data_IF_064206451915
#
_entry.id   IF_064206451915
#
_cell.length_a   1.000
_cell.length_b   1.000
_cell.length_c   1.000
_cell.angle_alpha   90.00
_cell.angle_beta   90.00
_cell.angle_gamma   90.00
#
_symmetry.space_group_name_H-M   'P 1'
#
loop_
_entity.id
_entity.type
_entity.pdbx_description
1 polymer ?
#
# COMPACT_ATOMS: atom_id res chain seq x y z
N UNK A 1 -20.08 -8.45 -15.84
CA UNK A 1 -19.65 -8.90 -13.82
C UNK A 1 -19.57 -7.42 -13.12
N UNK A 2 -20.44 -7.59 -12.44
CA UNK A 2 -21.02 -6.04 -11.83
C UNK A 2 -19.94 -6.13 -10.76
N UNK A 3 -19.59 -4.49 -10.73
CA UNK A 3 -18.94 -3.87 -9.71
C UNK A 3 -18.74 -4.25 -8.29
N UNK A 4 -20.17 -4.87 -8.35
CA UNK A 4 -20.34 -4.83 -6.91
C UNK A 4 -20.00 -6.71 -5.98
N UNK A 5 -19.89 -7.31 -7.23
CA UNK A 5 -18.78 -8.30 -7.14
C UNK A 5 -17.27 -8.10 -6.85
N UNK A 6 -16.73 -7.40 -7.75
CA UNK A 6 -15.15 -7.10 -7.29
C UNK A 6 -15.04 -6.30 -5.97
N UNK A 7 -16.06 -5.27 -5.50
CA UNK A 7 -16.22 -5.09 -4.12
C UNK A 7 -16.16 -5.82 -3.20
N UNK A 8 -17.16 -6.97 -3.12
CA UNK A 8 -17.39 -7.73 -2.34
C UNK A 8 -16.72 -9.04 -2.10
N UNK A 9 -15.40 -8.70 -3.17
CA UNK A 9 -14.32 -10.05 -3.31
C UNK A 9 -13.47 -9.21 -2.58
N UNK A 10 -12.93 -7.83 -2.52
CA UNK A 10 -12.06 -7.10 -1.88
C UNK A 10 -12.32 -7.01 -0.21
N UNK A 11 -13.68 -6.40 0.30
CA UNK A 11 -14.12 -6.76 1.68
C UNK A 11 -13.60 -8.29 2.40
N UNK A 12 -14.13 -9.16 1.42
CA UNK A 12 -13.77 -10.46 1.99
C UNK A 12 -12.22 -10.68 2.41
N UNK A 13 -11.54 -9.69 1.70
CA UNK A 13 -10.03 -10.53 1.93
C UNK A 13 -9.68 -9.39 3.05
N UNK A 14 -10.08 -8.48 3.27
CA UNK A 14 -9.62 -7.42 4.41
C UNK A 14 -10.22 -7.95 5.68
N UNK A 15 -10.77 -8.73 5.75
CA UNK A 15 -11.80 -9.13 7.05
C UNK A 15 -10.40 -10.36 7.96
N UNK A 16 -9.93 -11.05 6.91
CA UNK A 16 -9.10 -12.06 7.81
C UNK A 16 -7.59 -11.41 8.24
N UNK A 17 -7.10 -10.06 8.05
CA UNK A 17 -5.94 -9.65 7.94
C UNK A 17 -5.85 -8.37 9.38
N UNK A 18 -7.55 -9.03 10.15
CA UNK A 18 -6.97 -7.68 11.58
C UNK A 18 -7.18 -8.32 12.64
N UNK A 19 -6.42 -9.91 12.45
CA UNK A 19 -5.66 -10.92 13.74
C UNK A 19 -4.82 -10.93 14.45
N UNK A 20 -3.76 -10.29 13.57
CA UNK A 20 -2.48 -10.19 13.87
C UNK A 20 -1.79 -9.09 14.75
N UNK A 21 -2.82 -8.37 16.08
CA UNK A 21 -2.24 -7.76 16.73
C UNK A 21 -1.06 -7.96 17.65
N UNK A 22 -0.05 -7.27 17.48
CA UNK A 22 1.56 -7.82 18.01
C UNK A 22 1.65 -7.26 18.88
N UNK A 23 1.66 -8.32 20.04
CA UNK A 23 1.72 -7.21 21.62
C UNK A 23 3.13 -6.68 21.77
N UNK A 24 2.68 -5.76 22.03
CA UNK A 24 4.22 -4.31 22.62
C UNK A 24 4.39 -4.90 24.28
N UNK A 25 5.32 -5.50 24.00
CA UNK A 25 5.84 -5.79 25.61
C UNK A 25 5.89 -4.32 26.49
N UNK A 26 5.03 -4.31 27.38
CA UNK A 26 5.69 -3.05 28.64
C UNK A 26 6.72 -3.37 29.43
N UNK A 27 7.83 -2.37 29.32
CA UNK A 27 9.03 -2.63 30.55
C UNK A 27 8.74 -1.73 31.44
N UNK A 28 8.69 -2.18 32.26
CA UNK A 28 9.06 -1.26 33.77
C UNK A 28 10.32 -0.93 34.54
N UNK A 29 10.17 0.46 34.09
CA UNK A 29 11.60 1.41 34.82
C UNK A 29 12.18 0.93 35.76
N UNK A 30 13.66 0.52 35.58
CA UNK A 30 14.35 -0.20 36.88
C UNK A 30 14.98 1.54 37.28
N UNK A 31 15.14 1.12 38.62
CA UNK A 31 14.95 2.04 39.81
C UNK A 31 16.90 2.85 40.02
N UNK A 32 17.54 4.01 39.61
CA UNK A 32 18.56 4.19 39.79
C UNK A 32 19.60 4.37 41.03
N UNK A 33 19.52 3.67 42.05
CA UNK A 33 19.89 3.09 43.55
C UNK A 33 21.18 2.64 44.24
N UNK A 34 22.77 2.50 42.87
CA UNK A 34 23.44 1.43 43.31
C UNK A 34 24.83 1.94 43.26
N UNK A 35 25.42 2.22 44.82
CA UNK A 35 26.80 2.84 44.64
C UNK A 35 28.00 1.86 43.87
N UNK A 36 29.11 2.34 43.31
CA UNK A 36 29.73 1.32 42.39
C UNK A 36 30.82 0.76 43.90
N UNK A 37 30.34 -0.80 44.17
CA UNK A 37 31.17 -1.97 44.64
C UNK A 37 31.77 -2.85 44.16
N UNK A 38 33.16 -2.93 44.32
CA UNK A 38 33.92 -3.96 43.34
C UNK A 38 33.19 -5.14 43.32
N UNK A 39 32.47 -5.22 42.47
CA UNK A 39 31.89 -6.88 42.11
C UNK A 39 32.77 -7.55 41.37
N UNK A 40 33.27 -8.75 41.53
CA UNK A 40 34.41 -9.73 41.18
C UNK A 40 33.64 -9.56 39.44
N UNK A 41 34.46 -9.60 38.71
CA UNK A 41 33.94 -8.75 37.02
C UNK A 41 34.11 -10.54 36.67
N UNK A 42 32.83 -11.00 36.63
CA UNK A 42 32.67 -12.65 36.69
C UNK A 42 32.75 -12.89 35.03
N UNK A 43 33.92 -12.93 34.39
CA UNK A 43 33.64 -12.70 32.76
C UNK A 43 33.84 -14.40 32.82
N UNK A 44 33.37 -14.81 31.54
CA UNK A 44 33.45 -15.77 31.46
C UNK A 44 34.12 -16.31 29.81
N UNK A 45 35.17 -17.25 30.22
CA UNK A 45 36.19 -17.59 29.08
C UNK A 45 35.54 -18.53 28.06
N UNK A 46 35.70 -17.98 27.13
CA UNK A 46 35.41 -18.79 25.59
C UNK A 46 36.21 -19.63 25.57
N UNK A 47 35.97 -21.22 25.87
CA UNK A 47 36.91 -21.96 25.64
C UNK A 47 37.14 -22.18 24.31
N UNK A 48 36.92 -21.84 23.16
CA UNK A 48 36.83 -22.11 21.87
C UNK A 48 36.33 -20.94 20.87
N UNK A 49 36.88 -20.19 20.36
CA UNK A 49 36.49 -18.93 19.62
C UNK A 49 35.62 -19.41 18.65
N UNK A 50 36.25 -20.75 17.75
CA UNK A 50 36.01 -21.12 16.47
C UNK A 50 34.35 -21.94 16.57
N UNK A 51 34.04 -21.94 17.96
CA UNK A 51 32.96 -22.76 18.11
C UNK A 51 31.85 -21.44 18.27
N UNK A 52 31.04 -22.29 17.42
CA UNK A 52 29.00 -21.38 17.16
C UNK A 52 28.25 -21.20 18.19
N UNK A 53 27.42 -20.61 18.61
CA UNK A 53 26.76 -20.96 19.93
C UNK A 53 25.29 -20.01 19.48
N UNK A 54 24.41 -21.04 19.77
CA UNK A 54 22.81 -20.62 19.36
C UNK A 54 22.35 -19.48 20.49
N UNK A 55 21.71 -18.11 20.27
CA UNK A 55 21.33 -17.32 21.10
C UNK A 55 20.27 -17.08 20.47
N UNK A 56 19.03 -16.87 21.45
CA UNK A 56 17.51 -15.97 20.26
C UNK A 56 17.36 -16.34 19.10
N UNK A 57 17.30 -17.76 19.07
CA UNK A 57 17.12 -18.89 17.81
C UNK A 57 17.91 -18.64 16.89
N UNK A 58 18.90 -17.77 16.90
CA UNK A 58 20.21 -17.50 15.41
C UNK A 58 21.75 -18.00 16.60
N UNK A 59 22.71 -18.66 15.22
CA UNK A 59 23.45 -19.12 15.76
C UNK A 59 24.53 -17.95 15.00
N UNK A 60 25.60 -17.31 16.55
CA UNK A 60 26.21 -16.64 16.43
C UNK A 60 28.07 -17.33 16.17
N UNK A 61 28.63 -16.37 15.86
CA UNK A 61 30.76 -16.82 15.70
C UNK A 61 30.91 -15.34 16.21
N UNK A 62 32.25 -15.68 16.71
CA UNK A 62 32.96 -14.85 17.27
C UNK A 62 33.55 -14.10 15.98
N UNK A 63 33.99 -12.75 16.55
CA UNK A 63 34.78 -11.78 15.17
C UNK A 63 35.71 -12.62 14.28
N UNK A 64 35.63 -12.63 13.19
CA UNK A 64 36.50 -13.49 12.32
C UNK A 64 36.14 -14.71 11.94
N UNK A 65 35.31 -15.27 12.84
CA UNK A 65 34.92 -16.83 12.62
C UNK A 65 33.56 -17.35 11.91
N UNK A 66 32.89 -16.32 11.19
CA UNK A 66 31.82 -16.38 10.68
C UNK A 66 32.12 -16.92 9.00
N UNK A 67 31.56 -17.91 8.29
CA UNK A 67 31.63 -18.20 7.37
C UNK A 67 29.96 -18.41 6.30
N UNK A 68 30.14 -17.68 5.25
CA UNK A 68 28.95 -17.41 4.89
C UNK A 68 28.36 -18.59 4.24
N UNK A 69 26.90 -18.91 3.66
CA UNK A 69 26.76 -20.17 3.30
C UNK A 69 25.65 -20.22 2.51
N UNK A 70 25.30 -20.99 1.23
CA UNK A 70 24.89 -20.61 0.71
C UNK A 70 22.88 -19.91 1.23
N UNK A 71 22.52 -20.63 2.51
CA UNK A 71 21.75 -20.25 3.00
C UNK A 71 21.36 -19.03 3.83
N UNK A 72 22.44 -18.31 4.57
CA UNK A 72 22.84 -17.19 5.29
C UNK A 72 24.05 -16.72 4.29
N UNK A 73 23.70 -15.98 3.39
CA UNK A 73 24.71 -15.51 2.61
C UNK A 73 24.76 -14.21 2.92
N UNK A 74 24.67 -13.00 3.50
CA UNK A 74 24.88 -11.96 4.32
C UNK A 74 25.30 -12.79 5.49
N UNK A 75 26.43 -11.21 5.24
CA UNK A 75 27.35 -11.44 7.14
C UNK A 75 26.71 -9.94 7.85
N UNK A 76 26.20 -10.00 9.26
CA UNK A 76 26.10 -9.21 10.16
C UNK A 76 26.85 -9.26 10.88
N UNK A 77 27.18 -7.76 12.00
CA UNK A 77 28.17 -7.57 12.74
C UNK A 77 27.59 -6.78 13.53
N UNK A 78 27.95 -7.40 14.57
CA UNK A 78 27.20 -6.98 16.26
C UNK A 78 28.88 -6.02 17.02
N UNK A 79 28.87 -5.32 17.55
CA UNK A 79 30.23 -4.91 18.24
C UNK A 79 29.44 -4.85 19.50
N UNK A 80 30.52 -5.34 20.46
CA UNK A 80 30.58 -4.81 21.93
C UNK A 80 29.86 -3.41 22.21
N UNK A 81 30.32 -2.26 21.21
CA UNK A 81 29.91 -0.67 21.78
C UNK A 81 28.77 -0.62 22.07
N UNK A 82 27.99 -1.66 21.29
CA UNK A 82 26.07 -1.18 21.39
C UNK A 82 25.93 -1.29 22.93
N UNK A 83 24.63 -0.29 23.10
CA UNK A 83 24.58 0.13 24.38
C UNK A 83 23.62 -1.56 25.15
N UNK A 84 23.00 -2.02 23.98
CA UNK A 84 22.31 -3.41 24.70
C UNK A 84 22.98 -4.43 23.98
N UNK A 85 24.20 -4.65 25.01
CA UNK A 85 25.41 -5.96 24.19
C UNK A 85 24.70 -7.02 25.24
N UNK A 86 23.87 -8.41 24.79
CA UNK A 86 23.29 -9.17 25.54
C UNK A 86 24.34 -10.16 25.50
N UNK A 87 25.62 -10.48 25.42
CA UNK A 87 26.42 -11.75 25.29
C UNK A 87 26.89 -11.39 26.69
N UNK A 88 26.97 -10.27 27.52
CA UNK A 88 27.86 -10.11 28.65
C UNK A 88 29.40 -9.84 28.75
N UNK A 89 30.32 -10.05 29.19
CA UNK A 89 31.87 -9.76 29.18
C UNK A 89 32.09 -11.39 29.24
N UNK A 90 32.52 -11.59 28.16
CA UNK A 90 33.65 -12.54 27.80
C UNK A 90 34.55 -12.39 27.58
N UNK A 91 35.61 -13.43 27.52
CA UNK A 91 37.10 -13.06 26.70
C UNK A 91 37.28 -14.12 26.35
N UNK A 92 38.15 -14.04 25.14
CA UNK A 92 39.10 -15.21 24.58
C UNK A 92 39.52 -15.95 25.47
N UNK A 93 40.15 -16.93 25.52
CA UNK A 93 41.65 -17.75 26.00
C UNK A 93 42.55 -17.10 26.14
N UNK A 94 43.38 -16.13 25.38
CA UNK A 94 44.37 -15.19 25.26
C UNK A 94 44.27 -14.06 25.97
N UNK A 95 43.40 -13.98 27.12
CA UNK A 95 42.68 -12.73 27.64
C UNK A 95 42.42 -11.56 27.16
N UNK A 96 42.18 -11.75 25.95
CA UNK A 96 41.71 -10.94 25.09
C UNK A 96 40.29 -10.52 24.85
N UNK A 97 39.56 -9.07 25.37
CA UNK A 97 37.87 -9.11 25.09
C UNK A 97 37.09 -9.34 23.62
N UNK A 98 36.14 -9.97 24.30
CA UNK A 98 35.34 -10.23 22.56
C UNK A 98 34.95 -8.30 22.13
N UNK A 99 35.27 -8.32 21.02
CA UNK A 99 34.96 -7.18 20.06
C UNK A 99 33.67 -6.98 19.70
N UNK A 100 33.27 -8.19 19.31
CA UNK A 100 31.85 -8.40 18.47
C UNK A 100 31.86 -9.88 17.97
N UNK A 101 30.58 -9.92 17.89
CA UNK A 101 29.65 -11.39 17.53
C UNK A 101 29.30 -11.21 16.00
N UNK A 102 29.34 -11.98 14.84
CA UNK A 102 28.67 -12.49 13.37
C UNK A 102 28.05 -13.33 13.52
N UNK A 103 26.87 -13.10 12.66
CA UNK A 103 25.71 -13.90 12.76
C UNK A 103 25.76 -13.70 11.03
N UNK A 104 24.66 -14.68 10.25
CA UNK A 104 24.10 -14.78 8.78
C UNK A 104 22.57 -14.90 9.00
N UNK A 105 22.40 -13.59 8.18
CA UNK A 105 20.90 -13.63 7.75
C UNK A 105 20.55 -14.28 6.33
N UNK A 106 19.45 -14.32 6.11
CA UNK A 106 19.43 -15.13 4.64
C UNK A 106 18.90 -14.19 3.88
N UNK A 107 18.76 -14.18 2.41
CA UNK A 107 18.52 -13.14 1.25
C UNK A 107 18.12 -11.96 1.12
N UNK A 108 16.46 -12.69 1.96
CA UNK A 108 15.52 -11.55 1.97
C UNK A 108 15.40 -10.61 3.01
N UNK A 109 16.38 -11.05 4.20
CA UNK A 109 16.16 -10.77 5.75
C UNK A 109 17.40 -9.57 5.62
N UNK A 110 17.49 -8.17 6.43
CA UNK A 110 18.22 -7.73 6.76
C UNK A 110 18.97 -7.70 8.12
N UNK A 111 20.04 -7.25 8.16
CA UNK A 111 20.79 -7.26 9.63
C UNK A 111 20.05 -6.13 10.72
N UNK A 112 19.71 -6.56 11.85
CA UNK A 112 18.40 -5.24 12.69
C UNK A 112 19.06 -5.55 14.04
N UNK A 113 20.20 -4.57 14.42
CA UNK A 113 21.07 -4.97 16.11
C UNK A 113 21.85 -6.28 15.89
N UNK A 114 20.92 -7.18 16.98
CA UNK A 114 21.42 -8.55 17.15
C UNK A 114 20.51 -9.29 16.75
N UNK A 115 19.59 -9.13 15.82
CA UNK A 115 18.52 -10.46 15.12
C UNK A 115 18.63 -9.46 13.22
N UNK A 116 17.96 -10.54 12.66
CA UNK A 116 17.59 -10.79 11.72
C UNK A 116 15.84 -10.38 11.59
N UNK A 117 15.70 -9.10 10.71
CA UNK A 117 14.48 -9.03 10.55
C UNK A 117 14.15 -9.10 8.99
N UNK A 118 12.79 -9.35 9.18
CA UNK A 118 12.09 -9.79 7.48
C UNK A 118 11.85 -8.26 6.70
N UNK A 119 12.44 -8.37 5.64
CA UNK A 119 11.59 -7.03 4.87
C UNK A 119 10.60 -7.29 4.98
N UNK A 120 9.77 -6.26 5.74
CA UNK A 120 8.17 -5.78 5.18
C UNK A 120 7.85 -4.92 4.08
N UNK A 121 9.26 -4.74 3.22
CA UNK A 121 9.00 -4.28 2.18
C UNK A 121 7.53 -4.83 1.33
N UNK A 122 7.42 -6.07 1.07
CA UNK A 122 6.10 -6.67 0.47
C UNK A 122 5.01 -6.18 1.00
N UNK A 123 4.69 -6.13 2.25
CA UNK A 123 3.93 -5.21 2.97
C UNK A 123 3.17 -3.58 2.92
N UNK A 124 4.36 -3.36 2.52
CA UNK A 124 4.38 -1.95 2.01
C UNK A 124 4.42 -1.35 0.46
N UNK A 125 4.76 -2.52 -0.52
CA UNK A 125 4.35 -2.40 -1.78
C UNK A 125 2.99 -2.98 -1.76
N UNK A 126 2.39 -3.57 -1.37
CA UNK A 126 1.36 -4.13 -1.64
C UNK A 126 0.31 -2.86 -0.44
N UNK A 127 0.15 -2.51 0.28
CA UNK A 127 -0.10 -1.45 0.75
C UNK A 127 -0.31 -0.57 -0.36
N UNK A 128 0.76 0.14 -0.60
CA UNK A 128 0.70 1.11 -1.75
C UNK A 128 -0.06 0.87 -2.60
N UNK A 129 0.34 0.21 -2.70
CA UNK A 129 -0.67 -0.36 -4.43
C UNK A 129 -1.90 -0.51 -4.18
N UNK A 130 -2.48 -0.70 -2.85
CA UNK A 130 -4.10 -0.88 -2.17
C UNK A 130 -4.57 0.56 -2.09
N UNK A 131 -3.53 1.75 -1.48
CA UNK A 131 -3.60 3.30 -1.79
C UNK A 131 -3.66 3.74 -2.67
N UNK A 132 -3.12 3.50 -4.07
CA UNK A 132 -3.17 4.11 -5.17
C UNK A 132 -4.50 3.63 -5.64
N UNK A 133 -4.73 2.82 -5.84
CA UNK A 133 -5.99 2.07 -6.44
C UNK A 133 -7.13 2.85 -5.75
N UNK A 134 -7.33 2.72 -4.51
CA UNK A 134 -8.27 3.67 -4.18
C UNK A 134 -8.76 5.17 -4.51
N UNK A 135 -7.34 5.87 -4.60
CA UNK A 135 -7.45 7.22 -4.83
C UNK A 135 -7.89 7.29 -6.37
N UNK A 136 -7.18 6.81 -6.83
CA UNK A 136 -7.86 6.61 -8.26
C UNK A 136 -9.25 6.07 -8.66
N UNK A 137 -9.98 5.26 -8.46
CA UNK A 137 -11.06 4.85 -7.97
C UNK A 137 -12.03 6.04 -7.60
N UNK A 138 -12.00 6.70 -6.54
CA UNK A 138 -12.05 7.76 -5.82
C UNK A 138 -12.68 8.91 -7.13
N UNK A 139 -11.13 8.96 -7.66
CA UNK A 139 -11.23 9.86 -8.75
C UNK A 139 -12.31 10.10 -9.87
N UNK A 140 -12.09 8.65 -10.50
CA UNK A 140 -12.89 8.29 -11.29
C UNK A 140 -14.38 8.95 -10.80
N UNK A 141 -15.22 8.47 -10.13
CA UNK A 141 -16.23 8.34 -9.65
C UNK A 141 -16.80 9.97 -9.61
N UNK A 142 -15.50 10.49 -8.35
CA UNK A 142 -15.79 12.19 -8.61
C UNK A 142 -16.17 12.69 -10.04
N UNK A 143 -15.39 12.22 -10.91
CA UNK A 143 -15.34 13.15 -12.31
C UNK A 143 -16.74 12.44 -12.80
N UNK A 144 -16.95 11.47 -12.66
CA UNK A 144 -18.36 10.67 -13.06
C UNK A 144 -19.65 11.68 -13.01
N UNK A 145 -19.50 11.98 -11.32
CA UNK A 145 -20.90 12.39 -10.72
C UNK A 145 -20.72 13.84 -11.32
N UNK A 146 -19.72 14.77 -11.38
CA UNK A 146 -19.26 16.23 -11.97
C UNK A 146 -19.83 16.01 -13.25
N UNK A 147 -20.05 15.23 -14.57
CA UNK A 147 -20.30 14.74 -15.24
C UNK A 147 -21.70 14.56 -15.58
N UNK A 148 -22.58 13.32 -15.17
CA UNK A 148 -23.16 13.45 -14.97
C UNK A 148 -24.75 14.87 -14.28
N UNK A 149 -23.86 15.57 -13.24
CA UNK A 149 -24.63 16.99 -12.71
C UNK A 149 -25.00 17.80 -13.64
N UNK A 150 -23.73 17.70 -14.72
CA UNK A 150 -23.51 18.97 -15.62
C UNK A 150 -24.59 17.99 -17.18
N UNK A 151 -24.51 17.22 -17.33
CA UNK A 151 -25.88 16.56 -18.38
C UNK A 151 -27.14 16.71 -17.51
N UNK A 152 -27.43 16.97 -16.71
CA UNK A 152 -28.57 17.00 -15.91
C UNK A 152 -29.17 18.18 -16.40
N UNK A 153 -28.21 19.42 -15.70
CA UNK A 153 -28.17 20.74 -16.19
C UNK A 153 -27.99 21.28 -17.52
N UNK A 154 -27.98 20.48 -17.98
CA UNK A 154 -27.77 20.78 -19.99
C UNK A 154 -29.80 20.50 -20.07
N UNK A 155 -30.28 21.52 -20.68
CA UNK A 155 -31.64 21.51 -21.21
C UNK A 155 -31.70 20.41 -22.31
N UNK A 156 -32.13 19.34 -22.36
CA UNK A 156 -32.72 18.74 -23.93
C UNK A 156 -32.70 19.62 -25.17
N UNK A 157 -31.34 19.51 -26.16
CA UNK A 157 -31.94 20.10 -27.19
C UNK A 157 -32.08 19.01 -27.86
N UNK A 158 -33.37 18.63 -27.75
CA UNK A 158 -33.95 18.01 -28.98
C UNK A 158 -33.89 18.61 -30.28
N UNK A 159 -32.93 17.41 -31.11
CA UNK A 159 -32.75 17.94 -32.32
C UNK A 159 -34.36 17.69 -32.79
N UNK A 160 -34.92 18.68 -33.42
CA UNK A 160 -36.35 18.35 -34.04
C UNK A 160 -36.28 18.06 -35.21
N UNK A 161 -36.19 16.66 -34.97
CA UNK A 161 -36.23 15.77 -36.46
C UNK A 161 -37.17 15.93 -37.19
N UNK A 162 -37.53 17.11 -37.98
CA UNK A 162 -38.18 17.83 -38.80
C UNK A 162 -38.62 16.50 -39.92
N UNK A 163 -40.19 15.49 -39.08
CA UNK A 163 -40.67 14.41 -40.51
C UNK A 163 -41.16 15.60 -41.21
N UNK A 164 -40.80 15.73 -42.67
CA UNK A 164 -41.30 16.08 -43.54
C UNK A 164 -42.89 15.65 -43.97
N UNK A 165 -43.73 16.63 -43.24
CA UNK A 165 -45.23 15.76 -43.83
C UNK A 165 -45.43 16.62 -45.38
N UNK A 166 -45.31 15.58 -46.14
CA UNK A 166 -45.90 15.92 -47.52
C UNK A 166 -47.40 16.12 -47.54
N UNK A 167 -47.89 17.60 -47.78
CA UNK A 167 -48.91 17.55 -48.28
C UNK A 167 -49.43 18.04 -49.65
N UNK A 168 -50.59 16.72 -50.37
CA UNK A 168 -50.54 17.47 -51.40
C UNK A 168 -51.37 18.27 -52.09
N UNK A 169 -51.06 19.66 -52.39
CA UNK A 169 -52.46 20.37 -53.14
C UNK A 169 -52.32 19.84 -54.30
N UNK A 170 -53.88 19.47 -53.74
CA UNK A 170 -54.67 19.28 -55.45
C UNK A 170 -55.32 20.63 -55.97
N UNK A 171 -54.78 21.35 -57.07
CA UNK A 171 -55.33 22.19 -57.58
C UNK A 171 -56.52 22.14 -58.58
N UNK A 172 -57.76 22.16 -58.23
CA UNK A 172 -58.63 21.97 -59.32
C UNK A 172 -58.79 23.19 -60.20
N UNK A 173 -58.32 23.31 -61.02
CA UNK A 173 -58.91 24.27 -62.33
C UNK A 173 -60.09 24.67 -62.72
N UNK A 174 -60.95 24.97 -62.01
CA UNK A 174 -62.91 25.27 -61.81
C UNK A 174 -62.95 26.34 -63.31
N UNK A 175 -62.75 26.36 -64.35
CA UNK A 175 -63.08 26.90 -65.68
C UNK A 175 -64.71 26.98 -65.53
N UNK A 176 -64.53 28.76 -64.38
CA UNK A 176 -66.08 29.20 -64.69
C UNK A 176 -66.63 30.14 -66.16
N UNK A 177 -67.46 29.62 -66.69
CA UNK A 177 -68.08 30.16 -67.60
C UNK A 177 -69.32 31.32 -66.59
N UNK A 178 -68.49 32.34 -67.57
CA UNK A 178 -69.60 33.56 -66.96
C UNK A 178 -70.21 34.22 -67.78
N UNK A 179 -71.56 33.82 -67.89
CA UNK A 179 -73.00 34.77 -68.46
C UNK A 179 -73.11 35.73 -67.87
N UNK A 180 -73.75 36.68 -68.45
CA UNK A 180 -74.84 37.53 -67.35
C UNK A 180 -74.37 38.63 -66.82
N UNK A 181 -74.74 39.50 -67.39
CA UNK A 181 -75.42 40.77 -66.78
C UNK A 181 -75.14 41.72 -65.52
N UNK A 182 -75.28 43.19 -65.33
CA UNK A 182 -75.98 44.18 -65.22
C UNK A 182 -75.95 44.86 -63.86
N UNK A 183 -76.04 46.34 -63.26
CA UNK A 183 -76.31 46.97 -64.05
C UNK A 183 -75.86 48.38 -63.66
N UNK A 184 -76.32 49.49 -64.43
CA UNK A 184 -74.73 50.52 -64.07
C UNK A 184 -75.13 51.20 -63.03
N UNK A 185 -74.06 52.47 -63.16
CA UNK A 185 -74.34 53.54 -62.17
C UNK A 185 -73.89 54.58 -63.05
N UNK A 186 -74.67 55.82 -62.52
CA UNK A 186 -74.54 57.48 -63.12
C UNK A 186 -73.73 58.08 -62.45
N UNK A 187 -73.12 59.16 -63.04
CA UNK A 187 -72.89 60.35 -62.64
C UNK A 187 -71.59 60.92 -63.16
N UNK A 188 -71.30 62.43 -63.86
CA UNK A 188 -70.10 63.23 -63.55
C UNK A 188 -69.90 63.84 -64.72
#
# INVERSE_FOLDING_TARGET
MSLLVILLLMVGLVSSFELLKVDTGKWNSINPNRSPSQEPTNYTVIQNPRKSFSRFGIVYYWSGYYKATKSNPRKCVFLKNYPDWPFGENVLPNGTIVTGVEFGCASDQYCRAYKCDTSMTAALIWGSMLLTATVFSVGIIVRHVIITHRQAESPVNQDMEMRGVYVPVVIVSGATSRDQNAPGAING
#
